data_IF_005173585568
#
_entry.id   IF_005173585568
#
_cell.length_a   1.000
_cell.length_b   1.000
_cell.length_c   1.000
_cell.angle_alpha   90.00
_cell.angle_beta   90.00
_cell.angle_gamma   90.00
#
_symmetry.space_group_name_H-M   'P 1'
#
loop_
_entity.id
_entity.type
_entity.pdbx_description
1 polymer ?
#
# COMPACT_ATOMS: atom_id res chain seq x y z
N UNK A 1 -13.02 12.48 21.84
CA UNK A 1 -14.37 11.71 20.71
C UNK A 1 -13.27 11.00 19.72
N UNK A 2 -13.89 9.90 19.26
CA UNK A 2 -13.35 9.48 18.13
C UNK A 2 -14.08 9.81 16.87
N UNK A 3 -13.19 10.28 16.12
CA UNK A 3 -13.91 10.82 14.94
C UNK A 3 -14.26 9.92 13.79
N UNK A 4 -15.31 10.09 12.79
CA UNK A 4 -15.60 9.12 11.90
C UNK A 4 -15.01 8.16 11.42
N UNK A 5 -13.26 9.08 10.86
CA UNK A 5 -12.22 8.57 10.33
C UNK A 5 -11.58 7.78 11.07
N UNK A 6 -11.88 7.41 12.73
CA UNK A 6 -10.73 7.01 13.54
C UNK A 6 -10.07 5.82 13.14
N UNK A 7 -11.22 4.93 12.97
CA UNK A 7 -10.87 3.57 12.69
C UNK A 7 -9.88 3.03 11.78
N UNK A 8 -10.32 4.03 10.30
CA UNK A 8 -9.25 4.20 9.32
C UNK A 8 -7.82 4.28 9.39
N UNK A 9 -8.01 5.71 10.94
CA UNK A 9 -6.47 6.53 11.24
C UNK A 9 -5.26 5.20 12.00
N UNK A 10 -6.22 4.65 12.52
CA UNK A 10 -5.62 3.29 13.06
C UNK A 10 -5.04 2.37 12.38
N UNK A 11 -6.28 1.59 11.23
CA UNK A 11 -5.85 0.85 10.94
C UNK A 11 -4.43 1.66 9.65
N UNK A 12 -4.50 2.76 8.93
CA UNK A 12 -3.08 2.96 8.76
C UNK A 12 -1.66 3.32 9.61
N UNK A 13 -1.91 3.25 10.88
CA UNK A 13 -0.77 2.72 11.64
C UNK A 13 -0.11 1.58 11.63
N UNK A 14 -1.11 0.53 11.70
CA UNK A 14 -0.63 -0.70 11.39
C UNK A 14 -0.02 -1.04 10.04
N UNK A 15 -0.13 0.21 9.26
CA UNK A 15 0.37 -0.27 7.99
C UNK A 15 2.47 0.79 7.89
N UNK A 16 2.01 1.47 8.57
CA UNK A 16 3.76 2.29 8.29
C UNK A 16 4.72 1.27 8.81
N UNK A 17 4.92 0.67 9.68
CA UNK A 17 6.25 -0.47 10.10
C UNK A 17 5.89 -1.39 8.71
N UNK A 18 5.42 -1.68 7.99
CA UNK A 18 5.45 -2.58 6.50
C UNK A 18 5.92 -1.69 5.63
N UNK A 19 5.62 0.02 5.55
CA UNK A 19 5.82 1.13 4.54
C UNK A 19 7.71 1.06 4.91
N UNK A 20 8.18 0.72 6.35
CA UNK A 20 9.39 1.11 6.69
C UNK A 20 10.04 -0.49 6.41
N UNK A 21 9.54 -1.26 6.40
CA UNK A 21 9.95 -2.50 6.36
C UNK A 21 10.68 -2.69 4.44
N UNK A 22 10.15 -1.71 3.64
CA UNK A 22 10.39 -2.03 1.93
C UNK A 22 11.81 -1.27 1.95
N UNK A 23 11.85 0.34 2.48
CA UNK A 23 13.11 0.94 3.00
C UNK A 23 14.04 -0.32 3.11
N UNK A 24 13.87 -1.07 4.07
CA UNK A 24 14.76 -1.61 4.87
C UNK A 24 15.42 -2.68 4.03
N UNK A 25 14.86 -3.46 3.39
CA UNK A 25 14.43 -4.25 2.17
C UNK A 25 15.60 -3.51 1.23
N UNK A 26 15.49 -2.58 0.58
CA UNK A 26 16.24 -1.94 -0.51
C UNK A 26 17.15 -1.42 -0.04
N UNK A 27 17.45 -1.11 1.47
CA UNK A 27 18.98 -0.51 1.90
C UNK A 27 19.93 -1.57 2.25
N UNK A 28 19.16 -2.84 1.92
CA UNK A 28 20.12 -3.91 2.48
C UNK A 28 20.40 -4.75 1.44
N UNK A 29 20.02 -4.05 -0.16
CA UNK A 29 20.39 -4.80 -1.03
C UNK A 29 22.25 -4.46 -1.46
N UNK A 30 22.73 -4.13 -1.02
CA UNK A 30 24.32 -3.41 -1.54
C UNK A 30 25.27 -4.84 -0.46
N UNK A 31 24.67 -5.32 0.67
CA UNK A 31 25.47 -6.23 1.47
C UNK A 31 24.67 -7.76 2.02
N UNK A 32 23.44 -7.62 1.19
CA UNK A 32 22.31 -8.96 1.63
C UNK A 32 23.29 -9.83 0.89
N UNK A 33 22.84 -11.11 0.93
CA UNK A 33 22.89 -12.22 -0.15
C UNK A 33 21.74 -12.68 -0.68
N UNK A 34 21.84 -13.22 -2.16
CA UNK A 34 20.46 -13.30 -2.59
C UNK A 34 19.13 -13.62 -2.52
N UNK A 35 19.31 -14.98 -1.44
CA UNK A 35 18.77 -15.13 -0.26
C UNK A 35 17.76 -14.72 0.38
N UNK A 36 18.43 -13.53 1.11
CA UNK A 36 18.04 -12.46 1.88
C UNK A 36 17.11 -11.73 1.34
N UNK A 37 17.84 -10.98 0.13
CA UNK A 37 17.00 -10.44 -0.75
C UNK A 37 15.98 -10.92 -1.34
N UNK A 38 15.99 -12.22 -1.47
CA UNK A 38 14.59 -12.47 -2.07
C UNK A 38 13.77 -13.17 -1.10
N UNK A 39 13.95 -13.14 0.26
CA UNK A 39 12.81 -13.52 1.20
C UNK A 39 12.47 -12.50 1.85
N UNK A 40 13.30 -11.13 1.69
CA UNK A 40 12.31 -9.59 2.27
C UNK A 40 11.58 -9.03 1.02
N UNK A 41 11.99 -9.10 -0.26
CA UNK A 41 11.41 -8.74 -1.35
C UNK A 41 9.67 -9.90 -1.64
N UNK A 42 9.81 -10.83 -0.80
CA UNK A 42 8.78 -11.67 -1.10
C UNK A 42 7.82 -11.29 0.20
N UNK A 43 8.24 -11.11 1.21
CA UNK A 43 7.81 -10.50 2.23
C UNK A 43 6.92 -9.39 2.30
N UNK A 44 7.79 -8.37 1.22
CA UNK A 44 7.17 -7.17 0.97
C UNK A 44 5.94 -7.24 -0.10
N UNK A 45 6.55 -8.07 -1.52
CA UNK A 45 5.00 -7.99 -2.30
C UNK A 45 3.53 -9.03 -1.45
N UNK A 46 4.00 -10.33 -0.81
CA UNK A 46 2.62 -10.52 0.34
C UNK A 46 2.08 -8.97 1.07
N UNK A 47 3.42 -8.52 1.83
CA UNK A 47 2.34 -7.44 2.75
C UNK A 47 1.41 -6.47 1.26
N UNK A 48 2.39 -5.99 0.24
CA UNK A 48 1.49 -4.89 -1.08
C UNK A 48 -0.04 -5.82 -1.13
N UNK A 49 0.67 -7.12 -1.90
CA UNK A 49 -0.27 -7.49 -2.99
C UNK A 49 -1.90 -7.95 -1.61
N UNK A 50 -1.29 -8.46 -0.45
CA UNK A 50 -2.64 -9.32 0.10
C UNK A 50 -3.34 -8.39 1.19
N UNK A 51 -2.22 -7.17 1.97
CA UNK A 51 -2.94 -5.71 2.68
C UNK A 51 -2.74 -4.86 1.86
N UNK A 52 -2.18 -4.53 1.49
CA UNK A 52 -2.50 -2.60 1.16
C UNK A 52 -3.35 -2.45 0.27
N UNK A 53 -3.14 -3.54 -1.31
CA UNK A 53 -4.34 -3.01 -2.14
C UNK A 53 -5.89 -3.33 -1.67
N UNK A 54 -6.03 -4.90 -1.63
CA UNK A 54 -7.05 -4.86 -1.07
C UNK A 54 -7.67 -3.36 0.44
N UNK A 55 -7.24 -3.09 1.17
CA UNK A 55 -6.93 -2.12 2.16
C UNK A 55 -7.29 -0.91 0.55
N UNK A 56 -6.71 -0.31 0.13
CA UNK A 56 -6.56 0.47 -0.82
C UNK A 56 -8.18 0.95 -1.87
N UNK A 57 -8.40 -0.32 -2.40
CA UNK A 57 -9.61 -0.80 -3.00
C UNK A 57 -10.97 -0.56 -2.26
N UNK A 58 -11.16 -1.10 -1.07
CA UNK A 58 -12.46 -0.45 0.22
C UNK A 58 -12.25 0.74 0.51
N UNK A 59 -10.92 1.85 0.50
CA UNK A 59 -11.24 2.99 0.42
C UNK A 59 -12.12 3.86 -0.64
N UNK A 60 -11.34 3.34 -1.53
CA UNK A 60 -11.82 3.76 -2.66
C UNK A 60 -13.15 3.68 -3.56
N UNK A 61 -14.05 2.33 -2.83
CA UNK A 61 -15.30 1.95 -3.28
C UNK A 61 -15.82 2.24 -1.96
N UNK A 62 -16.14 2.57 -0.66
CA UNK A 62 -16.37 2.67 0.63
C UNK A 62 -16.42 3.82 1.13
N UNK A 63 -15.00 4.56 1.52
CA UNK A 63 -14.88 5.65 2.03
C UNK A 63 -14.70 6.73 1.23
N UNK A 64 -14.15 7.04 0.12
CA UNK A 64 -14.24 8.17 -0.95
C UNK A 64 -15.43 8.37 -0.98
N UNK A 65 -16.36 7.53 -1.86
CA UNK A 65 -17.58 8.42 -1.63
C UNK A 65 -18.40 9.12 -0.60
N UNK A 66 -17.99 8.96 0.62
CA UNK A 66 -18.42 9.22 1.38
C UNK A 66 -17.72 10.46 1.95
N UNK A 67 -16.62 10.75 1.72
CA UNK A 67 -15.58 12.40 2.05
C UNK A 67 -15.82 13.27 1.19
N UNK A 68 -15.77 12.76 -0.32
CA UNK A 68 -16.51 13.41 -1.64
C UNK A 68 -17.84 13.76 -0.83
N UNK A 69 -18.56 13.33 -0.85
CA UNK A 69 -20.05 13.84 -0.30
C UNK A 69 -19.74 14.89 0.43
N UNK A 70 -19.29 14.87 2.10
CA UNK A 70 -18.94 15.38 3.01
C UNK A 70 -18.15 16.87 2.83
N UNK A 71 -17.37 16.77 1.73
CA UNK A 71 -17.10 17.38 1.41
C UNK A 71 -17.60 18.69 0.06
N UNK A 72 -18.66 18.20 -0.38
CA UNK A 72 -19.06 18.43 -1.86
C UNK A 72 -18.36 18.80 -3.02
N UNK A 73 -17.57 18.15 -2.86
CA UNK A 73 -16.77 18.07 -4.02
C UNK A 73 -15.94 16.48 -5.09
N UNK A 74 -16.43 16.06 -5.54
CA UNK A 74 -16.74 14.95 -6.44
C UNK A 74 -14.91 14.75 -6.64
N UNK A 75 -13.90 15.50 -6.32
CA UNK A 75 -12.93 15.34 -7.45
C UNK A 75 -11.79 15.60 -5.33
N UNK A 76 -12.09 15.54 -4.53
CA UNK A 76 -11.67 15.43 -3.25
C UNK A 76 -10.33 15.07 -3.24
N UNK A 77 -10.80 13.48 -3.63
CA UNK A 77 -10.04 12.41 -3.18
C UNK A 77 -9.48 11.77 -4.60
N UNK A 78 -9.61 12.44 -5.49
CA UNK A 78 -9.50 11.93 -7.06
C UNK A 78 -7.81 11.63 -7.17
N UNK A 79 -6.81 12.35 -6.65
CA UNK A 79 -5.47 12.25 -6.28
C UNK A 79 -4.68 11.12 -5.53
N UNK A 80 -5.57 10.72 -4.97
CA UNK A 80 -5.29 9.48 -3.72
C UNK A 80 -5.72 7.99 -4.67
N UNK A 81 -7.25 7.79 -5.25
CA UNK A 81 -7.53 7.09 -6.08
C UNK A 81 -6.44 6.88 -7.65
N UNK A 82 -5.72 7.96 -7.70
CA UNK A 82 -4.75 8.08 -8.41
C UNK A 82 -3.57 7.20 -7.91
N UNK A 83 -3.29 7.62 -7.10
CA UNK A 83 -1.95 7.21 -6.24
C UNK A 83 -2.12 5.67 -5.93
N UNK A 84 -3.22 5.21 -5.72
CA UNK A 84 -3.65 3.84 -5.83
C UNK A 84 -3.47 2.80 -6.80
N UNK A 85 -3.95 3.30 -7.84
CA UNK A 85 -4.00 2.82 -9.52
C UNK A 85 -1.93 2.70 -9.16
N UNK A 86 -1.25 3.74 -8.97
CA UNK A 86 0.13 3.32 -9.51
C UNK A 86 0.59 2.33 -8.80
N UNK A 87 -0.04 2.69 -7.28
CA UNK A 87 0.74 1.63 -6.45
C UNK A 87 0.67 0.30 -7.03
N UNK A 88 -0.96 -0.72 -7.32
CA UNK A 88 -0.94 -1.81 -7.79
C UNK A 88 -0.24 -1.98 -9.32
N UNK A 89 0.04 -0.99 -10.13
CA UNK A 89 0.89 -0.85 -11.23
C UNK A 89 2.40 -1.69 -10.77
N UNK A 90 2.94 -1.10 -9.62
CA UNK A 90 4.50 -1.39 -9.22
C UNK A 90 4.28 -2.69 -8.38
N UNK A 91 2.70 -3.58 -7.87
CA UNK A 91 2.79 -4.08 -7.04
C UNK A 91 2.50 -5.27 -8.24
N UNK A 92 2.45 -5.53 -9.68
CA UNK A 92 1.77 -6.03 -10.30
C UNK A 92 3.20 -6.41 -11.50
N UNK A 93 4.21 -5.50 -11.22
CA UNK A 93 5.15 -5.37 -12.25
C UNK A 93 6.35 -6.36 -10.99
N UNK A 94 6.51 -5.90 -9.86
CA UNK A 94 7.30 -6.42 -8.88
C UNK A 94 7.04 -7.68 -9.13
N UNK A 95 5.66 -8.65 -9.14
CA UNK A 95 5.16 -9.73 -9.22
C UNK A 95 5.78 -10.55 -10.20
N UNK A 96 5.65 -9.84 -11.50
CA UNK A 96 6.07 -10.57 -12.71
C UNK A 96 7.93 -10.41 -12.44
N UNK A 97 8.65 -9.51 -12.13
CA UNK A 97 10.02 -9.66 -11.59
C UNK A 97 10.50 -11.18 -11.21
N UNK A 98 10.15 -11.45 -10.01
CA UNK A 98 9.90 -12.14 -8.76
C UNK A 98 9.61 -13.88 -9.93
N UNK A 99 9.14 -14.03 -10.67
CA UNK A 99 8.74 -14.69 -11.54
C UNK A 99 9.99 -15.53 -12.54
N UNK A 100 10.51 -14.39 -13.18
CA UNK A 100 11.45 -14.22 -14.21
C UNK A 100 12.82 -14.63 -13.64
N UNK A 101 13.30 -15.27 -12.25
CA UNK A 101 14.36 -15.30 -11.55
C UNK A 101 14.41 -16.90 -10.51
#
# INVERSE_FOLDING_TARGET
MDTLTQPLRDEHKELIPHIERILDVANSLPEASVEQIRGGVKEVYEFLAYHLIPHAEAEDAALYPVVQKALGSPEATKTMSRDHVEVGRYVDELAELQQDV
#
